data_IF_647288371204
#
_entry.id   IF_647288371204
#
_cell.length_a   1.000
_cell.length_b   1.000
_cell.length_c   1.000
_cell.angle_alpha   90.00
_cell.angle_beta   90.00
_cell.angle_gamma   90.00
#
_symmetry.space_group_name_H-M   'P 1'
#
loop_
_entity.id
_entity.type
_entity.pdbx_description
1 polymer ?
#
# COMPACT_ATOMS: atom_id res chain seq x y z
N UNK A 1 -11.03 11.13 19.11
CA UNK A 1 -12.29 10.02 18.19
C UNK A 1 -12.18 10.13 16.69
N UNK A 2 -12.02 9.85 15.82
CA UNK A 2 -12.53 10.13 14.49
C UNK A 2 -13.80 9.54 13.78
N UNK A 3 -14.68 10.23 13.55
CA UNK A 3 -15.80 9.36 12.28
C UNK A 3 -15.40 9.23 10.68
N UNK A 4 -16.05 8.58 10.32
CA UNK A 4 -15.26 8.05 8.82
C UNK A 4 -16.55 7.66 8.49
N UNK A 5 -16.94 7.51 6.99
CA UNK A 5 -18.11 6.80 6.00
C UNK A 5 -16.85 5.39 5.14
N UNK A 6 -17.79 4.59 5.94
CA UNK A 6 -16.86 3.34 4.94
C UNK A 6 -18.38 3.14 3.84
N UNK A 7 -17.64 2.87 2.79
CA UNK A 7 -18.63 2.44 1.80
C UNK A 7 -18.68 1.01 0.99
N UNK A 8 -19.13 0.44 0.52
CA UNK A 8 -19.00 -0.91 0.25
C UNK A 8 -19.99 -0.96 -1.20
N UNK A 9 -19.17 -0.73 -2.50
CA UNK A 9 -19.95 -1.14 -3.53
C UNK A 9 -20.86 -2.38 -3.66
N UNK A 10 -21.95 -1.98 -4.39
CA UNK A 10 -22.89 -3.23 -4.58
C UNK A 10 -22.11 -4.18 -5.28
N UNK A 11 -22.74 -5.58 -5.92
CA UNK A 11 -22.78 -6.66 -6.33
C UNK A 11 -23.72 -6.23 -7.43
N UNK A 12 -23.74 -6.81 -8.93
CA UNK A 12 -24.29 -5.81 -9.89
C UNK A 12 -25.46 -5.79 -9.26
N UNK A 13 -26.53 -4.29 -9.74
CA UNK A 13 -27.80 -4.50 -9.50
C UNK A 13 -28.39 -4.23 -7.64
N UNK A 14 -27.96 -4.26 -6.90
CA UNK A 14 -28.06 -3.93 -5.41
C UNK A 14 -27.73 -2.34 -4.81
N UNK A 15 -28.16 -1.92 -4.37
CA UNK A 15 -27.75 -0.58 -3.68
C UNK A 15 -26.89 -0.53 -2.65
N UNK A 16 -26.06 0.22 -3.16
CA UNK A 16 -24.19 0.21 -2.18
C UNK A 16 -25.10 0.83 -0.57
N UNK A 17 -23.92 0.21 0.16
CA UNK A 17 -23.93 0.09 1.59
C UNK A 17 -22.99 1.49 1.79
N UNK A 18 -23.10 2.34 2.52
CA UNK A 18 -22.72 3.33 3.21
C UNK A 18 -23.17 3.26 4.92
N UNK A 19 -21.86 3.50 5.89
CA UNK A 19 -21.99 3.34 6.88
C UNK A 19 -21.24 4.28 7.53
N UNK A 20 -21.79 4.98 8.67
CA UNK A 20 -20.42 5.86 9.42
C UNK A 20 -19.88 4.94 10.94
N UNK A 21 -18.88 5.03 10.65
CA UNK A 21 -18.01 4.23 11.68
C UNK A 21 -17.61 4.99 12.52
N UNK A 22 -17.41 4.83 13.79
CA UNK A 22 -16.10 5.64 15.14
C UNK A 22 -14.66 4.08 14.30
N UNK A 23 -13.53 5.34 14.33
CA UNK A 23 -12.26 4.90 14.18
C UNK A 23 -11.58 5.22 15.55
N UNK A 24 -10.38 4.40 15.99
CA UNK A 24 -9.60 4.80 16.66
C UNK A 24 -7.87 4.24 16.15
N UNK A 25 -7.56 5.11 16.23
CA UNK A 25 -5.78 4.72 15.37
C UNK A 25 -5.31 3.85 16.02
N UNK A 26 -4.75 3.04 16.12
CA UNK A 26 -4.16 2.25 17.20
C UNK A 26 -2.82 2.17 17.36
N UNK A 27 -2.35 2.19 15.75
CA UNK A 27 -0.73 2.51 16.07
C UNK A 27 -0.51 3.18 14.69
N UNK A 28 0.59 4.76 15.06
CA UNK A 28 0.81 4.97 13.90
C UNK A 28 2.29 4.91 14.00
N UNK A 29 3.25 4.73 12.98
CA UNK A 29 4.38 4.97 12.15
C UNK A 29 4.72 6.92 11.68
N UNK A 30 5.32 7.53 12.55
CA UNK A 30 5.71 8.99 12.18
C UNK A 30 6.76 8.92 10.99
N UNK A 31 6.70 9.99 9.84
CA UNK A 31 7.74 10.10 9.20
C UNK A 31 8.95 10.75 9.87
N UNK A 32 10.23 10.21 9.63
CA UNK A 32 11.26 10.89 9.91
C UNK A 32 12.08 12.41 9.69
N UNK A 33 11.44 13.39 9.85
CA UNK A 33 11.82 14.91 9.69
C UNK A 33 12.73 14.92 10.52
N UNK A 34 14.19 14.34 9.97
CA UNK A 34 15.45 15.41 10.48
C UNK A 34 16.59 15.17 9.25
N UNK A 35 17.50 16.10 8.96
CA UNK A 35 18.62 16.17 8.22
C UNK A 35 19.56 14.76 8.73
N UNK A 36 19.84 14.55 7.61
CA UNK A 36 21.14 13.25 7.46
C UNK A 36 22.29 13.46 7.46
N UNK A 37 22.76 12.86 8.95
CA UNK A 37 24.26 12.41 8.93
C UNK A 37 24.61 11.16 9.59
N UNK A 38 25.56 10.54 9.70
CA UNK A 38 26.29 9.23 10.43
C UNK A 38 25.64 7.70 9.84
N UNK A 39 26.44 7.50 9.80
CA UNK A 39 27.20 5.89 9.12
C UNK A 39 26.59 4.04 9.71
N UNK A 40 25.55 4.38 10.97
CA UNK A 40 25.05 3.51 11.70
C UNK A 40 23.76 3.33 11.65
N UNK A 41 23.42 3.00 10.18
CA UNK A 41 22.06 1.78 10.30
C UNK A 41 21.46 0.45 10.74
N UNK A 42 20.84 0.96 12.17
CA UNK A 42 20.04 -0.06 12.50
C UNK A 42 18.93 -0.10 11.80
N UNK A 43 17.97 -1.21 10.93
CA UNK A 43 16.78 -0.99 10.07
C UNK A 43 15.48 -0.56 10.33
N UNK A 44 14.98 0.34 10.40
CA UNK A 44 13.89 0.96 10.93
C UNK A 44 12.72 0.87 9.74
N UNK A 45 11.94 -0.43 10.16
CA UNK A 45 10.46 -0.29 9.28
C UNK A 45 9.70 0.10 10.16
N UNK A 46 9.37 1.46 9.61
CA UNK A 46 8.16 2.49 11.07
C UNK A 46 7.73 3.37 10.21
N UNK A 47 7.60 3.80 9.16
CA UNK A 47 7.49 5.43 8.95
C UNK A 47 6.41 5.63 8.43
N UNK A 48 5.43 4.97 7.63
CA UNK A 48 4.13 5.08 6.75
C UNK A 48 3.28 4.08 6.74
N UNK A 49 2.59 3.54 8.01
CA UNK A 49 1.73 2.67 8.52
C UNK A 49 1.12 3.38 9.62
N UNK A 50 -0.38 3.01 9.54
CA UNK A 50 -1.65 3.42 10.38
C UNK A 50 -2.16 2.55 10.93
N UNK A 51 -2.40 1.47 11.76
CA UNK A 51 -3.47 1.00 11.78
C UNK A 51 -4.53 1.42 12.99
N UNK A 52 -5.50 1.26 11.72
CA UNK A 52 -7.44 2.03 12.61
C UNK A 52 -8.07 0.41 13.10
N UNK A 53 -8.82 0.92 13.58
CA UNK A 53 -9.69 0.28 14.85
C UNK A 53 -10.98 0.33 14.43
N UNK A 54 -11.81 -0.40 14.15
CA UNK A 54 -13.31 -0.07 14.02
C UNK A 54 -14.11 -0.06 15.26
N UNK A 55 -14.40 0.50 15.67
CA UNK A 55 -15.17 -0.12 17.06
C UNK A 55 -16.65 -0.47 17.02
N UNK A 56 -17.02 -0.30 15.99
CA UNK A 56 -17.96 -1.69 15.73
C UNK A 56 -17.67 -2.34 14.36
N UNK A 57 -17.77 -3.58 14.02
CA UNK A 57 -17.24 -4.50 13.22
C UNK A 57 -18.67 -3.68 11.76
N UNK A 58 -17.67 -3.59 10.59
CA UNK A 58 -18.73 -3.17 9.46
C UNK A 58 -19.33 -4.07 8.90
N UNK A 59 -20.72 -4.11 8.94
CA UNK A 59 -21.45 -5.33 8.60
C UNK A 59 -21.04 -6.42 6.92
N UNK A 60 -21.17 -7.35 7.21
CA UNK A 60 -20.80 -8.33 5.67
C UNK A 60 -19.52 -7.89 5.05
N UNK A 61 -18.03 -7.37 6.01
CA UNK A 61 -17.03 -6.45 5.57
C UNK A 61 -16.79 -8.34 5.44
N UNK A 62 -15.73 -8.86 4.11
CA UNK A 62 -14.68 -10.03 4.17
C UNK A 62 -13.12 -9.92 4.71
N UNK A 63 -12.87 -10.49 5.77
CA UNK A 63 -11.10 -10.10 6.21
C UNK A 63 -11.03 -11.07 4.88
N UNK A 64 -9.64 -10.03 4.62
CA UNK A 64 -8.54 -10.52 3.56
C UNK A 64 -7.38 -11.73 4.96
N UNK A 65 -7.15 -12.46 4.34
CA UNK A 65 -6.03 -13.79 5.26
C UNK A 65 -5.11 -12.95 4.79
N UNK A 66 -4.12 -12.82 5.90
CA UNK A 66 -2.85 -12.48 5.59
C UNK A 66 -1.76 -13.26 5.52
N UNK A 67 -0.58 -13.18 4.59
CA UNK A 67 0.43 -13.93 4.19
C UNK A 67 1.67 -13.37 4.93
N UNK A 68 2.36 -13.95 5.56
CA UNK A 68 3.21 -13.23 6.77
C UNK A 68 4.43 -13.83 6.06
N UNK A 69 5.23 -15.06 5.33
CA UNK A 69 5.92 -15.24 4.37
C UNK A 69 6.55 -14.24 3.12
N UNK A 70 7.45 -13.37 2.72
CA UNK A 70 7.98 -12.86 1.66
C UNK A 70 7.52 -13.26 0.60
N UNK A 71 7.10 -12.70 -0.54
CA UNK A 71 7.01 -12.81 -1.73
C UNK A 71 7.76 -13.19 -2.49
N UNK A 72 7.84 -14.20 -3.54
CA UNK A 72 9.45 -14.36 -4.13
C UNK A 72 9.59 -13.29 -5.18
N UNK A 73 10.62 -12.90 -5.60
CA UNK A 73 10.94 -12.17 -6.75
C UNK A 73 10.38 -12.60 -8.11
N UNK A 74 9.64 -11.76 -8.53
CA UNK A 74 9.28 -12.09 -10.09
C UNK A 74 7.54 -12.54 -9.68
N UNK A 75 7.04 -12.80 -8.31
CA UNK A 75 5.72 -13.31 -8.26
C UNK A 75 4.81 -12.16 -8.69
N UNK A 76 3.73 -12.53 -9.19
CA UNK A 76 2.64 -11.54 -9.86
C UNK A 76 1.70 -11.31 -8.96
N UNK A 77 1.02 -10.35 -8.70
CA UNK A 77 0.41 -9.59 -7.76
C UNK A 77 -0.69 -8.76 -8.44
N UNK A 78 -1.67 -8.94 -7.34
CA UNK A 78 -2.90 -7.78 -7.75
C UNK A 78 -2.93 -6.84 -6.84
N UNK A 79 -3.08 -5.45 -7.38
CA UNK A 79 -3.28 -4.45 -6.18
C UNK A 79 -4.81 -4.23 -6.24
N UNK A 80 -5.55 -3.79 -5.47
CA UNK A 80 -6.81 -3.30 -5.28
C UNK A 80 -6.77 -1.73 -4.78
N UNK A 81 -7.13 -0.49 -5.42
CA UNK A 81 -7.22 0.61 -4.76
C UNK A 81 -8.49 0.85 -5.41
N UNK A 82 -9.16 2.55 -4.13
CA UNK A 82 -10.10 2.63 -4.72
C UNK A 82 -9.90 4.21 -4.80
N UNK A 83 -9.39 4.43 -5.84
CA UNK A 83 -9.07 6.01 -6.32
C UNK A 83 -10.61 6.68 -6.76
N UNK A 84 -11.04 7.56 -5.94
CA UNK A 84 -11.83 8.69 -5.75
C UNK A 84 -13.08 7.87 -5.39
N UNK A 85 -13.35 6.56 -4.76
CA UNK A 85 -13.98 5.78 -3.93
C UNK A 85 -14.55 4.76 -5.31
N UNK A 86 -13.87 4.59 -6.12
CA UNK A 86 -14.39 3.33 -7.43
C UNK A 86 -12.97 2.23 -7.47
N UNK A 87 -13.48 0.96 -7.08
CA UNK A 87 -13.09 0.11 -6.70
C UNK A 87 -11.77 0.09 -8.52
N UNK A 88 -10.29 -0.20 -8.26
CA UNK A 88 -9.95 -0.26 -9.39
C UNK A 88 -8.75 -1.35 -9.32
N UNK A 89 -8.47 -2.41 -10.14
CA UNK A 89 -7.47 -3.22 -10.51
C UNK A 89 -6.20 -3.26 -11.15
N UNK A 90 -5.06 -3.21 -10.65
CA UNK A 90 -3.99 -3.46 -11.70
C UNK A 90 -3.16 -4.52 -11.29
N UNK A 91 -2.10 -5.08 -12.19
CA UNK A 91 -1.45 -5.97 -11.89
C UNK A 91 -0.14 -5.65 -11.60
N UNK A 92 0.58 -6.66 -11.13
CA UNK A 92 2.33 -6.10 -11.10
C UNK A 92 2.78 -7.45 -10.71
N UNK A 93 4.25 -6.93 -10.68
CA UNK A 93 5.26 -7.85 -10.64
C UNK A 93 6.35 -7.65 -9.32
N UNK A 94 6.33 -8.30 -8.15
CA UNK A 94 7.32 -8.06 -7.14
C UNK A 94 8.68 -8.20 -7.91
N UNK A 95 9.90 -7.11 -7.81
CA UNK A 95 10.69 -7.04 -8.19
C UNK A 95 12.04 -7.44 -7.51
N UNK A 96 12.11 -6.35 -6.16
CA UNK A 96 12.94 -6.68 -5.03
C UNK A 96 11.85 -6.94 -3.86
N UNK A 97 11.61 -8.14 -2.86
CA UNK A 97 11.63 -8.92 -1.74
C UNK A 97 12.38 -8.44 -0.84
N UNK A 98 12.79 -7.48 -0.35
CA UNK A 98 12.64 -7.22 1.27
C UNK A 98 14.31 -7.33 1.20
N UNK A 99 15.13 -6.38 0.82
CA UNK A 99 16.43 -6.45 1.60
C UNK A 99 17.35 -5.08 0.74
N UNK A 100 17.15 -3.99 -0.21
CA UNK A 100 17.46 -3.69 -0.62
C UNK A 100 18.69 -2.34 0.24
N UNK A 101 19.63 -1.96 0.59
CA UNK A 101 20.49 -0.91 1.42
C UNK A 101 19.89 0.31 0.73
N UNK A 102 19.34 1.20 1.40
CA UNK A 102 19.35 2.50 1.24
C UNK A 102 17.67 3.19 1.65
N UNK A 103 17.29 4.43 0.97
CA UNK A 103 16.01 4.66 1.44
C UNK A 103 15.00 4.06 1.70
N UNK A 104 14.80 2.53 0.58
CA UNK A 104 13.92 1.38 0.62
C UNK A 104 14.06 0.55 1.65
N UNK A 105 14.90 0.82 1.94
CA UNK A 105 15.18 -0.97 2.99
C UNK A 105 13.97 -1.27 3.89
N UNK A 106 13.60 -2.41 3.67
CA UNK A 106 12.16 -3.22 4.68
C UNK A 106 11.03 -2.71 3.74
N UNK A 107 11.11 -2.50 2.69
CA UNK A 107 9.95 -2.25 2.13
C UNK A 107 10.02 -3.64 0.74
N UNK A 108 8.95 -3.78 0.01
CA UNK A 108 8.63 -4.58 -0.86
C UNK A 108 8.51 -3.53 -2.41
N UNK A 109 9.98 -4.03 -3.46
CA UNK A 109 9.63 -2.89 -4.46
C UNK A 109 8.51 -3.86 -5.41
N UNK A 110 7.34 -2.83 -6.10
CA UNK A 110 6.42 -3.63 -7.64
C UNK A 110 6.75 -2.68 -8.20
N UNK A 111 6.72 -3.63 -9.54
CA UNK A 111 6.37 -3.29 -10.70
C UNK A 111 4.81 -2.97 -10.78
N UNK A 112 3.91 -2.23 -11.33
CA UNK A 112 3.02 -2.42 -11.66
C UNK A 112 2.48 -1.92 -13.42
N UNK A 113 1.78 -2.77 -13.65
CA UNK A 113 1.61 -2.83 -15.25
C UNK A 113 0.73 -1.43 -15.45
N UNK A 114 1.04 -1.17 -17.00
CA UNK A 114 0.15 -0.61 -18.22
C UNK A 114 -0.18 0.91 -17.56
N UNK A 115 -1.68 1.41 -18.24
CA UNK A 115 -1.82 2.67 -17.88
C UNK A 115 -2.27 3.06 -16.08
N UNK A 116 -2.66 1.70 -15.75
CA UNK A 116 -3.13 1.23 -14.40
C UNK A 116 -1.81 1.99 -13.10
N UNK A 117 -0.54 1.80 -13.47
CA UNK A 117 0.14 2.45 -13.11
C UNK A 117 0.04 4.42 -12.25
N UNK A 118 -0.80 4.74 -13.06
CA UNK A 118 -1.58 5.86 -13.05
C UNK A 118 -2.81 5.98 -11.57
N UNK A 119 -3.15 4.35 -11.57
CA UNK A 119 -4.56 4.43 -10.58
C UNK A 119 -3.82 4.67 -9.34
N UNK A 120 -2.60 4.80 -9.07
CA UNK A 120 -1.97 4.87 -8.34
C UNK A 120 -1.48 6.40 -7.93
N UNK A 121 -1.67 7.84 -8.43
CA UNK A 121 -1.87 8.33 -8.40
C UNK A 121 -3.19 9.28 -7.40
N UNK A 122 -2.71 9.47 -6.49
CA UNK A 122 -3.73 10.32 -5.12
C UNK A 122 -4.93 9.24 -4.45
N UNK A 123 -4.57 8.78 -3.66
CA UNK A 123 -5.72 8.10 -2.97
C UNK A 123 -5.91 6.40 -2.70
N UNK A 124 -4.55 5.71 -3.43
CA UNK A 124 -4.32 4.00 -2.66
C UNK A 124 -3.53 3.86 -2.28
N UNK A 125 -2.55 4.71 -1.44
CA UNK A 125 -1.80 4.42 -0.09
C UNK A 125 -2.68 3.73 0.86
N UNK A 126 -2.30 2.41 1.77
CA UNK A 126 -3.54 1.95 2.11
C UNK A 126 -4.12 0.55 1.12
N UNK A 127 -3.48 0.20 0.07
CA UNK A 127 -4.52 -0.73 -0.38
C UNK A 127 -4.03 -1.75 -0.48
N UNK A 128 -4.41 -2.85 -0.78
CA UNK A 128 -3.78 -4.03 -0.37
C UNK A 128 -3.40 -4.61 -1.48
N UNK A 129 -1.98 -5.20 -1.40
CA UNK A 129 -1.43 -5.79 -2.42
C UNK A 129 -1.98 -7.46 -2.19
N UNK A 130 -2.34 -8.28 -3.27
CA UNK A 130 -2.49 -9.72 -3.03
C UNK A 130 -1.44 -10.38 -4.04
N UNK A 131 -1.34 -11.70 -3.62
CA UNK A 131 -0.91 -12.74 -4.35
C UNK A 131 -2.05 -13.42 -5.37
N UNK A 132 -1.54 -13.36 -6.65
CA UNK A 132 -2.42 -14.17 -7.37
C UNK A 132 -3.13 -15.31 -6.98
N UNK A 133 -1.66 -16.42 -6.28
CA UNK A 133 -2.42 -17.74 -5.90
C UNK A 133 -3.63 -17.87 -5.10
N UNK A 134 -3.48 -17.36 -4.01
CA UNK A 134 -4.49 -17.76 -2.53
C UNK A 134 -5.17 -16.44 -2.56
N UNK A 135 -4.88 -15.42 -3.05
CA UNK A 135 -5.69 -14.08 -2.67
C UNK A 135 -5.00 -13.31 -1.57
N UNK A 136 -4.33 -13.81 -0.76
CA UNK A 136 -3.90 -13.05 0.46
C UNK A 136 -2.99 -12.29 0.26
N UNK A 137 -3.19 -11.23 1.42
CA UNK A 137 -2.12 -10.04 1.35
C UNK A 137 -1.03 -10.12 1.71
N UNK A 138 -0.44 -9.82 0.74
CA UNK A 138 1.44 -9.87 1.27
C UNK A 138 2.01 -8.66 1.60
N UNK A 139 1.41 -7.45 1.44
CA UNK A 139 1.61 -5.86 1.05
C UNK A 139 0.99 -5.23 1.31
N UNK A 140 0.94 -3.92 2.18
CA UNK A 140 0.31 -2.25 1.39
C UNK A 140 0.91 -1.52 0.94
N UNK A 141 0.22 -0.94 -0.25
CA UNK A 141 0.78 0.33 -0.54
C UNK A 141 1.02 1.37 -0.38
N UNK A 142 2.00 1.65 -0.04
CA UNK A 142 2.98 3.11 0.35
C UNK A 142 3.21 4.26 -0.41
N UNK A 143 3.55 4.03 -1.61
CA UNK A 143 3.54 5.45 -2.26
C UNK A 143 4.48 4.90 -3.80
N UNK A 144 4.13 6.22 -4.52
CA UNK A 144 4.87 5.79 -6.47
C UNK A 144 6.22 5.74 -5.96
N UNK A 145 7.23 5.62 -6.88
CA UNK A 145 8.83 5.62 -7.06
C UNK A 145 8.44 6.60 -8.29
N UNK A 146 8.32 7.64 -8.05
CA UNK A 146 8.72 9.05 -9.46
C UNK A 146 9.88 8.54 -9.40
N UNK A 147 10.61 9.13 -10.82
CA UNK A 147 11.91 9.48 -11.39
C UNK A 147 11.64 11.45 -10.96
N UNK A 148 12.80 11.82 -11.76
CA UNK A 148 12.85 13.03 -11.69
C UNK A 148 11.52 14.03 -12.54
N UNK A 149 11.02 14.40 -12.28
CA UNK A 149 10.19 15.55 -12.67
C UNK A 149 10.56 15.70 -14.25
N UNK A 150 10.33 15.75 -15.52
CA UNK A 150 11.13 16.36 -17.02
C UNK A 150 10.96 17.52 -16.72
N UNK A 151 11.89 18.36 -16.85
CA UNK A 151 11.78 20.15 -16.59
C UNK A 151 10.63 20.83 -17.46
N UNK A 152 10.08 20.21 -18.53
CA UNK A 152 9.10 20.48 -19.85
C UNK A 152 7.76 19.77 -19.64
N UNK A 153 7.48 19.09 -18.51
CA UNK A 153 6.07 18.67 -18.09
C UNK A 153 5.32 18.49 -17.14
N UNK A 154 4.31 19.06 -17.29
CA UNK A 154 3.87 19.89 -16.22
C UNK A 154 3.57 18.93 -14.66
N UNK A 155 4.09 18.95 -13.37
CA UNK A 155 3.82 18.20 -12.33
C UNK A 155 3.13 17.76 -12.37
N UNK A 156 1.87 17.57 -12.17
CA UNK A 156 0.45 17.10 -11.79
C UNK A 156 0.45 16.20 -12.66
N UNK A 157 0.83 15.70 -14.00
CA UNK A 157 0.49 15.06 -15.12
C UNK A 157 1.70 13.99 -15.51
N UNK A 158 2.99 14.37 -14.72
CA UNK A 158 4.38 13.74 -15.64
C UNK A 158 4.48 12.53 -15.03
N UNK A 159 3.70 11.50 -15.52
CA UNK A 159 4.41 9.69 -16.00
C UNK A 159 5.67 9.66 -16.38
N UNK A 160 6.47 9.46 -14.84
CA UNK A 160 7.88 9.45 -15.48
C UNK A 160 8.23 8.33 -16.33
N UNK A 161 8.75 7.97 -17.41
CA UNK A 161 8.37 6.76 -17.64
C UNK A 161 10.09 5.98 -17.34
N UNK A 162 9.73 4.62 -16.31
CA UNK A 162 10.38 3.70 -15.98
C UNK A 162 10.66 2.59 -16.51
N UNK A 163 11.96 2.03 -16.85
CA UNK A 163 12.25 1.13 -17.99
C UNK A 163 11.63 -0.25 -17.24
N UNK A 164 11.11 -1.15 -18.78
CA UNK A 164 10.55 -2.14 -17.85
C UNK A 164 11.46 -3.30 -16.93
N UNK A 165 11.33 -4.27 -16.19
CA UNK A 165 11.55 -4.60 -14.84
C UNK A 165 11.85 -3.75 -14.18
N UNK A 166 12.05 -2.36 -14.15
CA UNK A 166 12.07 -1.49 -12.95
C UNK A 166 10.97 -1.22 -11.65
N UNK A 167 10.64 -1.48 -10.65
CA UNK A 167 10.00 -0.47 -9.50
C UNK A 167 9.67 0.39 -9.93
N UNK A 168 8.21 0.64 -9.52
CA UNK A 168 7.61 1.88 -9.81
C UNK A 168 6.90 2.00 -8.56
N UNK A 169 6.47 1.35 -8.15
CA UNK A 169 5.64 1.20 -6.13
C UNK A 169 6.52 0.60 -5.00
N UNK A 170 6.39 1.06 -4.30
CA UNK A 170 6.65 1.12 -2.85
C UNK A 170 5.28 0.23 -2.07
N UNK A 171 5.82 -0.59 -1.26
CA UNK A 171 4.45 -1.51 -0.75
C UNK A 171 5.64 -2.10 0.99
N UNK A 172 4.75 -1.86 2.28
CA UNK A 172 5.09 -2.14 3.64
C UNK A 172 4.99 -3.74 3.40
N UNK A 173 5.35 -4.51 3.63
CA UNK A 173 5.06 -6.08 3.77
C UNK A 173 4.11 -6.65 5.05
N UNK A 174 3.39 -7.44 4.86
CA UNK A 174 2.21 -7.66 5.68
C UNK A 174 2.74 -8.14 6.77
N UNK A 175 4.40 -8.79 6.81
CA UNK A 175 4.82 -9.48 7.93
C UNK A 175 5.37 -8.05 8.99
N UNK A 176 5.54 -6.37 8.13
CA UNK A 176 5.75 -5.30 9.20
C UNK A 176 4.44 -5.24 9.68
N UNK A 177 3.46 -5.36 9.12
CA UNK A 177 1.83 -5.07 9.96
C UNK A 177 1.68 -6.31 11.15
N UNK A 178 2.18 -7.06 11.04
CA UNK A 178 1.72 -8.41 11.98
C UNK A 178 2.47 -8.03 13.08
N UNK A 179 4.16 -7.53 12.77
CA UNK A 179 4.82 -7.19 14.14
C UNK A 179 4.56 -5.72 14.61
N UNK A 180 3.74 -5.05 14.17
CA UNK A 180 3.21 -3.95 14.75
C UNK A 180 1.71 -4.12 15.13
N UNK A 181 0.92 -4.78 14.86
CA UNK A 181 -0.74 -5.33 15.64
C UNK A 181 -0.08 -6.18 17.01
N UNK A 182 0.74 -6.95 16.80
CA UNK A 182 1.21 -7.78 18.12
C UNK A 182 2.17 -6.92 19.32
N UNK A 183 2.18 -5.74 18.86
CA UNK A 183 2.29 -4.82 20.03
C UNK A 183 1.73 -4.26 20.50
N UNK A 184 0.32 -4.43 20.09
CA UNK A 184 -0.45 -3.02 20.70
C UNK A 184 -1.53 -4.28 21.48
N UNK A 185 -1.62 -5.32 21.31
CA UNK A 185 -2.01 -6.55 22.29
C UNK A 185 -1.63 -6.94 23.53
#
# INVERSE_FOLDING_TARGET
MQCAELRQASQDGEPGTTVRVQLRVVAQGQPAEGPVTGADRKPAPKEDVAILELQEPFPNAQVLDVRLEPPTADATVLVLGYPRGRMQAAHGTVREARDRPGKFAGLTLLEVEGDNRLLLDGGTSGAPVLDCRQGHVIAVLNGLLTGPSLPFLPSERSVVPTPWGSPTNTAVPAATLAAITSRIR
#
